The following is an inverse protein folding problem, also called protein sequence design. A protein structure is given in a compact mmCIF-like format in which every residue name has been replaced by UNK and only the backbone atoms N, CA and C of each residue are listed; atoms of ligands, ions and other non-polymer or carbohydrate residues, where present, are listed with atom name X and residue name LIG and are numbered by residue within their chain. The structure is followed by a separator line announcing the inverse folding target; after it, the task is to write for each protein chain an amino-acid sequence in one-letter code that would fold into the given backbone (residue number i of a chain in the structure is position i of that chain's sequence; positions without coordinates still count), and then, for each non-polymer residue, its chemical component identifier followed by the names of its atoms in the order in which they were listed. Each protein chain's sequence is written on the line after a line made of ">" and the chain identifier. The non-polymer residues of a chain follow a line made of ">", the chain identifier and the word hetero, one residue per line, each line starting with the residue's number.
data_IF_262825021864
#
_entry.id   IF_262825021864
#
_cell.length_a   1.000
_cell.length_b   1.000
_cell.length_c   1.000
_cell.angle_alpha   90.00
_cell.angle_beta   90.00
_cell.angle_gamma   90.00
#
_symmetry.space_group_name_H-M   'P 1'
#
loop_
_entity.id
_entity.type
_entity.pdbx_description
1 polymer ?
#
# COMPACT_ATOMS: atom_id res chain seq x y z
N UNK A 1 3.69 -8.26 -17.05
CA UNK A 1 4.45 -8.43 -15.67
C UNK A 1 4.14 -8.80 -14.96
N UNK A 2 4.06 -10.66 -14.93
CA UNK A 2 3.15 -10.65 -13.43
C UNK A 2 3.67 -10.94 -12.43
N UNK A 3 3.91 -9.74 -12.03
CA UNK A 3 4.32 -9.13 -10.67
C UNK A 3 3.43 -10.40 -9.63
N UNK A 4 3.52 -11.29 -8.58
CA UNK A 4 2.77 -12.32 -8.07
C UNK A 4 2.10 -11.52 -7.08
N UNK A 5 0.91 -10.51 -7.22
CA UNK A 5 0.27 -10.02 -6.14
C UNK A 5 -0.63 -10.55 -5.78
N UNK A 6 -0.85 -10.44 -4.12
CA UNK A 6 -2.37 -11.30 -3.59
C UNK A 6 -3.49 -10.09 -4.38
N UNK A 7 -4.36 -10.93 -3.37
CA UNK A 7 -5.25 -9.82 -3.76
C UNK A 7 -5.69 -8.28 -3.15
N UNK A 8 -5.35 -8.66 -1.61
CA UNK A 8 -5.07 -7.12 -0.94
C UNK A 8 -3.72 -6.15 -1.25
N UNK A 9 -2.71 -6.83 -1.85
CA UNK A 9 -2.01 -6.14 -2.36
C UNK A 9 -2.17 -5.45 -3.61
N UNK A 10 -2.94 -5.95 -4.68
CA UNK A 10 -4.12 -5.41 -5.31
C UNK A 10 -4.78 -4.28 -5.49
N UNK A 11 -5.16 -4.79 -4.13
CA UNK A 11 -6.31 -3.27 -3.71
C UNK A 11 -5.49 -2.68 -3.32
N UNK A 12 -4.71 -3.02 -2.38
CA UNK A 12 -4.05 -1.96 -1.76
C UNK A 12 -2.95 -0.53 -2.89
N UNK A 13 -2.62 -1.09 -4.01
CA UNK A 13 -1.79 -0.78 -5.19
C UNK A 13 -2.95 0.63 -5.78
N UNK A 14 -4.13 -0.07 -5.77
CA UNK A 14 -4.81 0.75 -6.84
C UNK A 14 -5.91 1.90 -5.79
N UNK A 15 -6.00 1.39 -4.03
CA UNK A 15 -6.72 2.53 -3.47
C UNK A 15 -5.32 3.63 -3.22
N UNK A 16 -4.24 3.26 -3.95
CA UNK A 16 -3.01 3.94 -3.42
C UNK A 16 -2.69 5.02 -4.54
N UNK A 17 -3.15 4.56 -6.08
CA UNK A 17 -3.16 4.93 -7.64
C UNK A 17 -4.00 6.37 -7.19
N UNK A 18 -5.00 6.23 -6.50
CA UNK A 18 -6.00 7.02 -6.31
C UNK A 18 -5.85 7.88 -5.17
N UNK A 19 -5.28 7.91 -4.21
CA UNK A 19 -5.09 8.57 -2.80
C UNK A 19 -3.85 7.73 -2.11
N UNK A 20 -2.64 8.69 -2.27
CA UNK A 20 -1.13 8.07 -2.49
C UNK A 20 -0.92 8.52 -0.77
N UNK A 21 -1.80 9.12 0.02
CA UNK A 21 -1.97 9.81 1.43
C UNK A 21 -2.48 8.57 2.01
N UNK A 22 -3.12 7.63 1.88
CA UNK A 22 -3.87 6.87 2.19
C UNK A 22 -2.27 5.90 3.78
N UNK A 23 -3.51 5.89 4.66
CA UNK A 23 -2.53 5.08 5.96
C UNK A 23 -3.20 3.42 6.16
N UNK A 24 -2.36 3.08 6.83
CA UNK A 24 -2.82 1.83 6.53
C UNK A 24 -3.85 1.33 7.45
N UNK A 25 -4.74 2.32 8.39
CA UNK A 25 -6.04 2.45 9.00
C UNK A 25 -7.01 2.46 7.82
N UNK A 26 -7.19 3.40 6.87
CA UNK A 26 -7.95 3.83 6.08
C UNK A 26 -8.02 2.65 4.87
N UNK A 27 -7.00 2.43 4.80
CA UNK A 27 -6.86 1.30 3.73
C UNK A 27 -7.46 -0.19 4.26
N UNK A 28 -7.36 -0.94 6.00
CA UNK A 28 -7.95 -1.53 6.06
C UNK A 28 -9.16 -1.43 6.45
N UNK A 29 -9.56 -0.31 6.68
CA UNK A 29 -11.11 -0.13 6.42
C UNK A 29 -11.80 -0.75 5.14
N UNK A 30 -11.38 -0.05 4.44
CA UNK A 30 -11.84 0.37 2.69
C UNK A 30 -11.78 -1.18 2.11
N UNK A 31 -10.49 -1.69 2.61
CA UNK A 31 -10.33 -3.48 2.35
C UNK A 31 -11.25 -4.10 2.74
N UNK A 32 -11.96 -4.14 4.18
CA UNK A 32 -12.20 -4.76 5.48
C UNK A 32 -11.41 -5.84 5.72
N UNK A 33 -9.75 -5.28 5.97
CA UNK A 33 -8.98 -6.42 6.60
C UNK A 33 -8.47 -5.65 8.05
N UNK A 34 -7.59 -6.35 8.70
CA UNK A 34 -6.68 -6.28 9.88
C UNK A 34 -5.94 -4.97 8.96
N UNK A 35 -5.49 -3.86 10.29
CA UNK A 35 -4.30 -3.07 9.92
C UNK A 35 -2.94 -4.08 9.43
N UNK A 36 -2.73 -4.45 10.21
CA UNK A 36 -1.46 -6.01 10.50
C UNK A 36 -1.47 -6.35 9.16
N UNK A 37 -2.59 -6.79 8.70
CA UNK A 37 -2.95 -7.55 6.78
C UNK A 37 -1.86 -6.26 5.77
N UNK A 38 -2.61 -5.15 6.21
CA UNK A 38 -2.29 -4.12 5.26
C UNK A 38 -0.72 -3.57 5.64
N UNK A 39 -0.30 -3.73 6.82
CA UNK A 39 1.63 -3.55 7.11
C UNK A 39 2.36 -4.39 6.80
N UNK A 40 1.77 -5.86 6.34
CA UNK A 40 2.49 -7.11 6.10
C UNK A 40 2.36 -6.57 4.11
N UNK A 41 1.51 -6.25 4.00
CA UNK A 41 1.46 -5.70 2.46
C UNK A 41 2.70 -5.07 2.10
N UNK A 42 2.26 -3.50 2.59
CA UNK A 42 2.57 -2.25 2.32
C UNK A 42 4.28 -3.34 2.32
N UNK A 43 4.46 -4.12 3.27
CA UNK A 43 6.38 -4.41 3.43
C UNK A 43 6.70 -5.21 2.32
N UNK A 44 5.31 -6.11 1.81
CA UNK A 44 6.14 -7.04 0.75
C UNK A 44 6.30 -6.40 -0.43
N UNK A 45 4.84 -5.13 -0.72
CA UNK A 45 4.93 -4.65 -2.18
C UNK A 45 6.46 -3.35 -1.46
N UNK A 46 7.11 -3.12 -1.01
CA UNK A 46 8.14 -2.34 -0.56
C UNK A 46 9.31 -3.20 -1.03
N UNK A 47 9.23 -4.44 -0.69
CA UNK A 47 10.59 -5.34 -0.71
C UNK A 47 10.14 -5.85 -2.49
N UNK A 48 9.03 -5.45 -2.92
CA UNK A 48 8.86 -6.01 -4.58
C UNK A 48 9.33 -4.83 -5.44
N UNK A 49 9.87 -3.39 -4.68
CA UNK A 49 9.69 -2.24 -5.54
C UNK A 49 8.86 -1.48 -5.79
N UNK A 50 7.07 -2.14 -5.47
CA UNK A 50 6.41 -1.62 -6.19
C UNK A 50 5.74 -0.43 -5.65
N UNK A 51 5.97 -0.26 -4.30
CA UNK A 51 5.67 0.83 -3.60
C UNK A 51 7.13 1.77 -2.84
N UNK A 52 6.95 2.80 -2.73
CA UNK A 52 8.17 3.92 -1.75
C UNK A 52 7.08 4.69 -0.83
N UNK A 53 7.67 4.59 0.40
CA UNK A 53 7.34 5.87 1.23
C UNK A 53 8.05 6.81 1.15
N UNK A 54 7.08 8.15 0.77
CA UNK A 54 8.19 9.21 0.79
C UNK A 54 6.98 10.31 1.75
N UNK A 55 8.29 10.98 2.39
CA UNK A 55 7.39 12.14 3.00
C UNK A 55 8.31 11.79 4.71
N UNK A 56 7.67 12.94 6.05
CA UNK A 56 8.31 13.40 6.85
C UNK A 56 7.40 12.75 7.70
N UNK A 57 7.59 12.43 9.23
CA UNK A 57 7.70 11.99 10.10
C UNK A 57 5.88 12.39 10.21
N UNK A 58 5.28 13.26 9.86
CA UNK A 58 3.86 13.82 9.92
C UNK A 58 3.49 13.81 8.50
N UNK A 59 3.93 13.67 7.14
CA UNK A 59 3.11 13.51 6.10
C UNK A 59 3.75 12.53 5.08
N UNK A 60 3.30 11.20 5.62
CA UNK A 60 3.41 10.39 4.75
C UNK A 60 2.61 10.00 3.66
N UNK A 61 3.36 10.02 2.25
CA UNK A 61 2.67 9.90 1.11
C UNK A 61 3.66 8.44 -0.01
N UNK A 62 2.55 7.43 0.03
CA UNK A 62 3.07 6.88 -0.92
C UNK A 62 3.45 6.65 -2.27
N UNK A 63 4.49 6.69 -3.19
CA UNK A 63 4.58 6.06 -4.57
C UNK A 63 4.46 5.04 -4.97
N UNK A 64 3.87 4.87 -6.02
CA UNK A 64 3.36 3.54 -6.61
C UNK A 64 4.87 3.36 -7.82
N UNK A 65 5.43 2.56 -7.84
CA UNK A 65 6.03 2.35 -9.20
C UNK A 65 5.93 1.54 -9.92
N UNK A 66 6.09 2.07 -11.05
CA UNK A 66 4.95 1.41 -12.23
C UNK A 66 6.15 0.53 -13.59
#
# INVERSE_FOLDING_TARGET
>A
MNVGLNKTEKKVIELLIENPSMTSIELSEKIGVTKRTIERAFKSLQEKEMIERIGSKRDVNWIVAR
#
